data_IF_766571149224
#
_entry.id   IF_766571149224
#
_cell.length_a   1.000
_cell.length_b   1.000
_cell.length_c   1.000
_cell.angle_alpha   90.00
_cell.angle_beta   90.00
_cell.angle_gamma   90.00
#
_symmetry.space_group_name_H-M   'P 1'
#
loop_
_entity.id
_entity.type
_entity.pdbx_description
1 polymer ?
#
# COMPACT_ATOMS: atom_id res chain seq x y z
N UNK A 1 -25.29 0.47 -13.94
CA UNK A 1 -24.12 0.87 -14.39
C UNK A 1 -22.79 0.54 -12.98
N UNK A 2 -22.15 -0.20 -13.39
CA UNK A 2 -20.66 0.35 -12.55
C UNK A 2 -19.87 1.45 -13.25
N UNK A 3 -19.48 2.18 -12.23
CA UNK A 3 -19.25 3.70 -12.39
C UNK A 3 -17.89 3.07 -13.27
N UNK A 4 -17.29 4.37 -14.06
CA UNK A 4 -15.57 4.07 -14.75
C UNK A 4 -15.05 4.62 -13.42
N UNK A 5 -13.93 4.21 -12.96
CA UNK A 5 -12.97 4.52 -12.32
C UNK A 5 -11.97 5.58 -12.87
N UNK A 6 -11.32 5.05 -13.64
CA UNK A 6 -10.66 6.54 -14.03
C UNK A 6 -11.29 7.98 -15.05
N UNK A 7 -12.68 7.99 -15.08
CA UNK A 7 -13.47 8.93 -15.09
C UNK A 7 -14.00 9.56 -14.02
N UNK A 8 -14.28 8.72 -12.98
CA UNK A 8 -14.28 9.06 -11.49
C UNK A 8 -12.95 9.80 -10.75
N UNK A 9 -11.66 9.51 -11.06
CA UNK A 9 -10.47 10.16 -10.58
C UNK A 9 -10.28 11.29 -11.56
N UNK A 10 -10.43 11.19 -13.29
CA UNK A 10 -10.35 12.47 -14.26
C UNK A 10 -11.10 13.78 -13.58
N UNK A 11 -12.30 13.00 -12.99
CA UNK A 11 -13.13 14.37 -12.97
C UNK A 11 -12.93 14.89 -11.70
N UNK A 12 -12.34 14.38 -10.41
CA UNK A 12 -11.85 15.14 -9.66
C UNK A 12 -10.09 15.35 -9.35
N UNK A 13 -9.72 15.40 -10.29
CA UNK A 13 -8.40 16.22 -10.71
C UNK A 13 -7.47 15.12 -9.73
N UNK A 14 -7.92 14.11 -9.40
CA UNK A 14 -6.82 12.89 -8.86
C UNK A 14 -6.08 11.82 -9.70
N UNK A 15 -6.26 12.04 -10.86
CA UNK A 15 -5.16 11.19 -11.85
C UNK A 15 -4.56 11.88 -12.80
N UNK A 16 -3.16 11.77 -11.80
CA UNK A 16 -1.63 12.44 -12.74
C UNK A 16 -1.06 11.86 -13.63
N UNK A 17 -0.75 10.09 -13.69
CA UNK A 17 -0.05 9.41 -14.74
C UNK A 17 -1.04 7.96 -14.39
N UNK A 18 -1.08 7.70 -15.74
CA UNK A 18 -1.38 6.13 -16.07
C UNK A 18 -0.60 5.25 -16.40
N UNK A 19 -0.77 3.65 -16.26
CA UNK A 19 0.23 3.33 -17.06
C UNK A 19 -0.67 2.69 -18.56
N UNK A 20 0.13 2.59 -19.50
CA UNK A 20 -0.47 1.46 -20.64
C UNK A 20 -1.44 0.65 -20.41
N UNK A 21 -2.27 0.61 -20.85
CA UNK A 21 -3.28 -0.69 -20.64
C UNK A 21 -3.99 -0.53 -19.64
N UNK A 22 -4.02 0.18 -18.16
CA UNK A 22 -4.38 0.10 -17.29
C UNK A 22 -5.88 0.61 -16.76
N UNK A 23 -6.16 1.26 -17.85
CA UNK A 23 -8.24 1.95 -18.31
C UNK A 23 -9.12 0.86 -19.21
N UNK A 24 -8.32 -0.39 -19.70
CA UNK A 24 -8.69 -0.96 -20.22
C UNK A 24 -9.03 -1.58 -19.51
N UNK A 25 -8.07 -2.79 -18.80
CA UNK A 25 -7.57 -3.95 -17.80
C UNK A 25 -9.56 -3.24 -16.47
N UNK A 26 -8.74 -2.15 -16.24
CA UNK A 26 -10.31 -1.86 -14.91
C UNK A 26 -11.91 -1.59 -15.47
N UNK A 27 -11.73 -1.38 -16.53
CA UNK A 27 -13.43 -1.60 -17.25
C UNK A 27 -13.69 -2.91 -17.72
N UNK A 28 -12.35 -3.58 -17.67
CA UNK A 28 -12.78 -5.75 -18.66
C UNK A 28 -13.03 -6.72 -17.05
N UNK A 29 -12.62 -6.44 -16.03
CA UNK A 29 -12.56 -7.14 -14.87
C UNK A 29 -12.29 -5.98 -13.68
N UNK A 30 -12.77 -7.24 -12.23
CA UNK A 30 -12.43 -6.48 -11.21
C UNK A 30 -10.75 -6.75 -10.70
N UNK A 31 -10.46 -5.43 -10.51
CA UNK A 31 -9.16 -5.36 -10.15
C UNK A 31 -8.32 -5.24 -9.03
N UNK A 32 -7.40 -5.50 -8.06
CA UNK A 32 -7.36 -5.56 -6.63
C UNK A 32 -5.82 -5.03 -7.00
N UNK A 33 -6.22 -3.59 -6.16
CA UNK A 33 -5.42 -2.80 -6.07
C UNK A 33 -5.04 -1.90 -4.47
N UNK A 34 -3.55 -1.73 -3.92
CA UNK A 34 -2.81 -1.86 -2.94
C UNK A 34 -2.70 -0.24 -2.67
N UNK A 35 -1.97 0.11 -1.32
CA UNK A 35 -1.81 1.52 -0.76
C UNK A 35 -0.66 0.95 0.43
N UNK A 36 0.01 1.05 0.55
CA UNK A 36 1.42 0.65 1.66
C UNK A 36 1.22 2.15 2.63
N UNK A 37 1.13 1.37 3.59
CA UNK A 37 1.73 2.44 4.87
C UNK A 37 2.47 1.85 5.80
N UNK A 38 3.44 2.44 6.32
CA UNK A 38 4.18 2.20 7.77
C UNK A 38 3.70 2.43 8.84
N UNK A 39 3.35 1.37 9.77
CA UNK A 39 2.94 1.64 11.13
C UNK A 39 3.52 2.49 11.89
N UNK A 40 4.21 3.69 11.54
CA UNK A 40 4.81 4.66 12.56
C UNK A 40 4.38 5.11 13.21
N UNK A 41 3.37 5.09 13.44
CA UNK A 41 2.14 6.18 14.60
C UNK A 41 1.29 5.23 14.86
N UNK A 42 0.05 5.89 15.56
CA UNK A 42 -0.97 5.17 15.85
C UNK A 42 -2.28 5.46 14.84
N UNK A 43 -2.03 6.80 14.05
CA UNK A 43 -2.74 7.74 13.50
C UNK A 43 -1.94 8.03 12.20
N UNK A 44 -3.05 8.21 11.03
CA UNK A 44 -2.39 8.36 9.41
C UNK A 44 -2.75 10.43 9.31
N UNK A 45 -1.75 11.03 8.92
CA UNK A 45 -2.12 12.48 8.86
C UNK A 45 -2.82 12.26 7.47
N UNK A 46 -2.95 14.06 7.34
CA UNK A 46 -3.93 14.15 5.67
C UNK A 46 -3.15 13.89 5.09
N UNK A 47 -1.76 13.52 4.78
CA UNK A 47 -1.22 12.67 3.53
C UNK A 47 -2.00 11.72 2.67
N UNK A 48 -1.99 11.15 3.95
CA UNK A 48 -2.51 9.37 3.39
C UNK A 48 -3.94 9.51 2.48
N UNK A 49 -4.49 10.75 3.35
CA UNK A 49 -6.31 10.99 2.85
C UNK A 49 -6.15 10.65 1.26
N UNK A 50 -5.41 11.33 0.83
CA UNK A 50 -5.65 11.38 -0.67
C UNK A 50 -5.61 9.62 -1.33
N UNK A 51 -4.69 8.97 -0.99
CA UNK A 51 -4.24 7.23 -1.27
C UNK A 51 -5.82 7.17 -0.80
N UNK A 52 -6.43 6.78 0.14
CA UNK A 52 -7.14 6.43 0.59
C UNK A 52 -8.71 6.49 0.37
N UNK A 53 -8.47 7.88 -0.40
CA UNK A 53 -9.96 8.28 -1.18
C UNK A 53 -9.89 7.86 -2.20
N UNK A 54 -8.42 7.22 -2.82
CA UNK A 54 -8.34 6.43 -4.33
C UNK A 54 -8.79 5.32 -3.80
N UNK A 55 -8.65 4.49 -3.00
CA UNK A 55 -9.27 3.38 -3.02
C UNK A 55 -10.57 3.20 -2.53
N UNK A 56 -11.38 3.99 -1.76
CA UNK A 56 -12.76 4.66 -1.72
C UNK A 56 -13.27 4.37 -3.16
N UNK A 57 -12.75 5.18 -3.68
CA UNK A 57 -13.55 4.97 -5.33
C UNK A 57 -13.34 3.98 -6.02
N UNK A 58 -12.05 3.08 -6.06
CA UNK A 58 -11.81 2.13 -6.40
C UNK A 58 -13.09 1.22 -6.05
N UNK A 59 -13.05 1.41 -4.58
CA UNK A 59 -14.35 0.26 -4.03
C UNK A 59 -15.58 0.84 -4.68
N UNK A 60 -16.25 1.73 -4.51
CA UNK A 60 -17.30 2.51 -5.29
C UNK A 60 -17.52 2.22 -6.73
N UNK A 61 -16.23 1.57 -7.67
CA UNK A 61 -16.38 1.33 -8.80
C UNK A 61 -16.64 -0.36 -9.07
N UNK A 62 -16.73 -1.14 -8.18
CA UNK A 62 -16.60 -2.47 -7.90
C UNK A 62 -15.12 -3.14 -8.40
N UNK A 63 -13.87 -2.54 -7.86
CA UNK A 63 -12.90 -3.38 -7.64
C UNK A 63 -12.34 -3.40 -6.07
N UNK A 64 -11.40 -4.53 -6.02
CA UNK A 64 -11.15 -4.57 -4.30
C UNK A 64 -10.07 -3.57 -3.97
N UNK A 65 -10.02 -2.82 -2.82
CA UNK A 65 -8.79 -2.21 -2.37
C UNK A 65 -8.16 -3.20 -0.92
N UNK A 66 -6.94 -2.84 -1.03
CA UNK A 66 -5.87 -3.54 0.07
C UNK A 66 -5.20 -2.69 0.49
N UNK A 67 -5.48 -2.67 2.05
CA UNK A 67 -4.49 -1.73 2.78
C UNK A 67 -3.65 -2.40 3.07
N UNK A 68 -2.33 -2.24 2.74
CA UNK A 68 -0.63 -2.87 3.08
C UNK A 68 -0.16 -2.56 4.57
N UNK A 69 -0.36 -3.15 5.57
CA UNK A 69 0.90 -2.55 6.37
C UNK A 69 1.99 -2.83 6.44
N UNK A 70 3.13 -2.10 6.65
CA UNK A 70 4.48 -2.04 6.71
C UNK A 70 5.20 -2.52 7.80
N UNK A 71 4.55 -3.89 8.24
CA UNK A 71 4.87 -4.07 9.73
C UNK A 71 6.10 -4.81 9.40
N UNK A 72 7.14 -5.34 8.40
CA UNK A 72 8.46 -5.82 8.57
C UNK A 72 9.43 -4.71 8.28
N UNK A 73 8.80 -3.48 7.19
CA UNK A 73 9.62 -2.16 6.81
C UNK A 73 9.80 -1.30 7.86
N UNK A 74 8.70 -1.45 8.33
CA UNK A 74 8.27 -0.64 9.88
C UNK A 74 9.66 -1.36 10.83
N UNK A 75 9.79 -2.37 11.20
CA UNK A 75 10.81 -3.27 11.95
C UNK A 75 12.45 -2.67 10.99
N UNK A 76 12.62 -2.26 10.39
CA UNK A 76 13.98 -2.44 9.86
C UNK A 76 14.29 -0.70 9.78
N UNK A 77 13.15 0.03 9.90
CA UNK A 77 13.13 1.36 9.45
C UNK A 77 13.63 2.25 8.21
N UNK A 78 12.97 3.32 7.48
CA UNK A 78 13.27 3.62 6.60
C UNK A 78 14.19 5.18 6.85
N UNK A 79 15.59 4.81 6.58
CA UNK A 79 16.58 6.03 6.62
C UNK A 79 16.31 7.18 5.55
N UNK A 80 15.40 7.61 4.86
CA UNK A 80 15.21 8.50 3.70
C UNK A 80 14.53 9.81 4.23
N UNK A 81 15.75 10.45 4.36
CA UNK A 81 15.74 11.86 4.63
C UNK A 81 15.70 12.18 6.07
N UNK A 82 16.49 11.53 7.02
CA UNK A 82 16.26 12.24 8.70
C UNK A 82 17.90 11.46 9.24
N UNK A 83 18.18 12.13 9.66
CA UNK A 83 20.09 11.91 10.21
C UNK A 83 20.03 11.39 11.24
N UNK A 84 18.82 10.73 11.91
CA UNK A 84 18.48 9.81 13.49
C UNK A 84 18.28 8.60 12.93
N UNK A 85 18.31 7.50 13.35
CA UNK A 85 18.13 6.39 13.33
C UNK A 85 16.46 6.15 13.43
N UNK A 86 15.86 6.09 13.14
CA UNK A 86 14.36 5.67 13.32
C UNK A 86 14.66 4.70 14.81
N UNK A 87 13.97 4.89 15.57
CA UNK A 87 13.62 4.18 17.09
C UNK A 87 12.75 2.85 16.23
N UNK A 88 13.74 1.84 16.48
CA UNK A 88 13.03 0.54 16.21
C UNK A 88 11.83 0.12 17.11
N UNK A 89 10.13 -0.08 16.36
CA UNK A 89 9.54 -0.06 17.48
C UNK A 89 9.41 -1.98 17.59
N UNK A 90 8.50 -2.02 18.88
CA UNK A 90 8.46 -3.06 19.51
C UNK A 90 6.96 -3.62 18.77
N UNK A 91 7.25 -5.15 18.97
CA UNK A 91 5.83 -5.68 18.33
C UNK A 91 5.00 -5.13 18.59
N UNK A 92 4.67 -5.03 20.36
CA UNK A 92 3.24 -4.27 21.13
C UNK A 92 3.32 -3.19 19.75
N UNK A 93 3.76 -2.24 20.17
CA UNK A 93 3.93 -1.07 19.46
C UNK A 93 3.43 -1.11 18.39
N UNK A 94 4.43 -2.41 17.12
CA UNK A 94 3.48 -2.36 15.84
C UNK A 94 1.64 -2.68 15.37
N UNK A 95 1.88 -3.78 16.53
CA UNK A 95 0.26 -4.44 16.48
C UNK A 95 -0.50 -3.11 17.01
N UNK A 96 -0.29 -2.49 18.30
CA UNK A 96 -1.29 -1.49 18.53
C UNK A 96 -1.42 -0.16 17.25
N UNK A 97 -0.27 0.09 17.19
CA UNK A 97 -0.24 1.15 15.39
C UNK A 97 -1.47 0.59 14.31
N UNK A 98 -1.23 -0.71 14.30
CA UNK A 98 -1.77 -1.54 13.14
C UNK A 98 -3.08 -1.44 13.37
N UNK A 99 -3.74 -1.89 14.62
CA UNK A 99 -5.17 -1.56 14.74
C UNK A 99 -5.77 0.11 14.48
N UNK A 100 -5.18 0.77 15.15
CA UNK A 100 -5.39 2.50 14.78
C UNK A 100 -5.40 2.44 13.86
N UNK A 101 -4.63 2.15 12.46
CA UNK A 101 -4.80 2.53 11.98
C UNK A 101 -6.02 1.83 10.85
N UNK A 102 -6.39 0.62 11.04
CA UNK A 102 -7.25 -0.24 10.44
C UNK A 102 -8.83 0.05 10.74
N UNK A 103 -8.85 0.56 12.20
CA UNK A 103 -9.99 1.66 12.68
C UNK A 103 -10.04 2.91 11.92
N UNK A 104 -9.16 3.76 11.61
CA UNK A 104 -9.30 4.63 10.99
C UNK A 104 -9.85 4.55 9.59
N UNK A 105 -9.31 3.63 8.75
CA UNK A 105 -9.13 3.19 7.13
C UNK A 105 -10.48 3.06 7.06
N UNK A 106 -11.48 2.07 8.08
CA UNK A 106 -12.49 1.50 8.64
C UNK A 106 -14.08 2.34 8.37
N UNK A 107 -13.25 3.91 8.47
CA UNK A 107 -14.26 4.64 8.04
C UNK A 107 -14.60 5.25 6.70
N UNK A 108 -13.98 4.67 5.79
CA UNK A 108 -13.86 5.11 4.50
C UNK A 108 -13.93 4.03 3.45
N UNK A 109 -13.35 2.83 3.74
CA UNK A 109 -13.48 1.38 3.05
C UNK A 109 -14.29 0.50 3.94
N UNK A 110 -14.53 0.12 3.02
CA UNK A 110 -15.99 -1.79 3.55
C UNK A 110 -14.68 -2.43 3.72
N UNK A 111 -14.80 -2.90 4.83
CA UNK A 111 -14.08 -4.32 4.98
C UNK A 111 -15.07 -5.66 5.32
N UNK A 112 -16.07 -5.38 6.04
CA UNK A 112 -17.39 -6.05 6.61
C UNK A 112 -18.30 -6.63 5.58
N UNK A 113 -18.44 -6.05 4.49
CA UNK A 113 -19.74 -6.14 3.37
C UNK A 113 -18.95 -7.24 2.84
N UNK A 114 -20.34 -8.39 2.01
CA UNK A 114 -20.37 -9.34 1.76
C UNK A 114 -19.73 -9.46 -0.14
N UNK A 115 -19.56 -8.61 -0.54
CA UNK A 115 -19.50 -8.28 -1.56
C UNK A 115 -17.87 -9.08 -2.10
N UNK A 116 -17.44 -9.12 -3.52
CA UNK A 116 -16.28 -10.15 -3.86
C UNK A 116 -15.25 -8.83 -3.59
N UNK A 117 -15.30 -7.57 -3.64
CA UNK A 117 -14.82 -6.13 -3.50
C UNK A 117 -14.48 -5.24 -2.37
N UNK A 118 -15.11 -6.15 -1.17
CA UNK A 118 -14.87 -5.87 -0.15
C UNK A 118 -13.03 -5.36 0.02
N UNK A 119 -12.89 -4.63 0.78
CA UNK A 119 -11.52 -4.31 1.65
C UNK A 119 -10.73 -5.60 2.19
N UNK A 120 -9.65 -5.38 2.55
CA UNK A 120 -8.56 -6.11 2.92
C UNK A 120 -7.47 -5.30 3.56
N UNK A 121 -6.79 -5.83 4.88
CA UNK A 121 -5.94 -5.09 5.59
C UNK A 121 -4.88 -6.31 5.55
N UNK A 122 -3.89 -6.65 4.88
CA UNK A 122 -2.57 -7.35 4.67
C UNK A 122 -1.55 -7.11 5.66
N UNK A 123 -0.64 -7.51 5.63
CA UNK A 123 0.57 -7.10 6.46
C UNK A 123 1.79 -7.77 6.51
N UNK A 124 2.72 -7.48 5.73
CA UNK A 124 3.88 -7.32 4.79
C UNK A 124 4.84 -8.43 5.89
N UNK A 125 5.30 -8.42 7.06
CA UNK A 125 5.15 -9.00 8.17
C UNK A 125 4.97 -10.95 8.52
N UNK A 126 3.44 -10.92 7.93
CA UNK A 126 3.00 -12.18 7.77
C UNK A 126 3.77 -13.01 6.98
N UNK A 127 4.04 -12.93 5.71
CA UNK A 127 4.97 -13.43 4.71
C UNK A 127 6.25 -13.06 4.86
N UNK A 128 6.76 -12.15 5.35
CA UNK A 128 8.26 -12.10 5.71
C UNK A 128 9.38 -12.31 6.67
N UNK A 129 8.50 -12.49 7.88
CA UNK A 129 9.09 -13.37 9.11
C UNK A 129 9.62 -14.54 8.73
N UNK A 130 9.43 -15.26 8.36
CA UNK A 130 9.23 -16.73 7.28
C UNK A 130 10.09 -16.67 6.32
N UNK A 131 11.05 -15.28 6.14
CA UNK A 131 12.31 -15.75 5.27
C UNK A 131 13.03 -15.64 5.98
N UNK A 132 14.45 -16.39 5.94
CA UNK A 132 15.85 -16.51 6.18
C UNK A 132 16.97 -15.35 5.37
N UNK A 133 17.50 -15.11 6.06
CA UNK A 133 18.58 -13.94 4.85
C UNK A 133 18.77 -14.52 3.63
N UNK A 134 19.41 -15.97 3.44
CA UNK A 134 20.05 -16.44 2.51
C UNK A 134 19.18 -16.89 1.67
N UNK A 135 17.88 -17.50 2.35
CA UNK A 135 16.62 -17.93 1.50
C UNK A 135 16.12 -16.51 0.45
N UNK A 136 16.13 -15.00 1.65
CA UNK A 136 15.52 -13.85 0.63
C UNK A 136 16.56 -13.72 -0.37
N UNK A 137 18.23 -13.80 -0.09
CA UNK A 137 19.13 -13.30 -1.16
C UNK A 137 19.35 -14.18 -2.52
N UNK A 138 18.95 -15.46 -2.02
CA UNK A 138 18.74 -16.28 -3.18
C UNK A 138 17.49 -16.16 -3.82
N UNK A 139 16.12 -15.87 -3.16
CA UNK A 139 15.20 -16.05 -4.28
C UNK A 139 14.84 -14.60 -4.47
N UNK A 140 14.54 -13.64 -3.64
CA UNK A 140 14.66 -12.11 -4.57
C UNK A 140 15.95 -11.26 -4.73
N UNK A 141 16.96 -11.84 -4.41
CA UNK A 141 18.23 -10.85 -4.72
C UNK A 141 18.80 -11.38 -5.86
N UNK A 142 18.41 -12.16 -6.24
CA UNK A 142 18.76 -13.12 -7.75
C UNK A 142 18.49 -12.14 -8.83
N UNK A 143 16.98 -11.34 -8.79
CA UNK A 143 16.33 -10.82 -9.57
C UNK A 143 16.76 -9.07 -9.41
N UNK A 144 17.93 -8.67 -8.28
CA UNK A 144 18.11 -7.18 -8.47
C UNK A 144 19.36 -7.25 -8.44
N UNK A 145 19.82 -6.70 -9.53
CA UNK A 145 20.90 -6.51 -9.98
C UNK A 145 21.47 -5.14 -9.82
N UNK A 146 23.10 -4.85 -9.54
CA UNK A 146 23.65 -3.28 -9.66
C UNK A 146 23.34 -2.58 -10.41
N UNK A 147 23.01 -2.38 -11.80
CA UNK A 147 22.03 -1.95 -12.45
C UNK A 147 21.12 -0.95 -12.49
N UNK A 148 20.23 -1.94 -11.80
CA UNK A 148 18.56 -1.44 -11.35
C UNK A 148 19.16 -0.12 -9.97
N UNK A 149 19.95 -0.32 -9.37
CA UNK A 149 20.80 0.54 -8.30
C UNK A 149 21.48 1.71 -8.72
N UNK A 150 21.73 1.65 -10.06
CA UNK A 150 22.52 2.86 -10.08
C UNK A 150 22.10 3.11 -11.58
N UNK A 151 20.84 2.78 -12.19
CA UNK A 151 20.29 3.48 -12.83
C UNK A 151 19.19 4.35 -12.31
N UNK A 152 19.43 5.63 -11.67
CA UNK A 152 18.67 6.71 -12.06
C UNK A 152 18.10 7.72 -11.39
N UNK A 153 18.21 7.27 -9.68
CA UNK A 153 17.34 7.84 -8.80
C UNK A 153 18.20 9.13 -8.39
N UNK A 154 19.19 9.16 -9.23
CA UNK A 154 20.02 10.58 -8.69
C UNK A 154 20.01 12.01 -9.69
N UNK A 155 19.04 11.37 -10.64
CA UNK A 155 18.42 12.40 -11.91
C UNK A 155 17.17 12.98 -11.90
N UNK A 156 16.10 12.72 -10.89
CA UNK A 156 15.09 13.45 -10.91
C UNK A 156 14.92 14.38 -9.93
#
# INVERSE_FOLDING_TARGET
MKKNFVEELKWRGMLAQMMPGAEELLQKEMVTAYLGTDPTADSLHIGHLCGIMMLRHLQRCGHKPIILVGGATGMIGDPSGKSQERNLLDDQTLYHNQEAIKKQVSKFLDFEGTEPNKAELVNNYDWMKNFTFLDFAREVGKHITCLLYTSDAADE
#
